data_IF_283661706662
#
_entry.id   IF_283661706662
#
_cell.length_a   1.000
_cell.length_b   1.000
_cell.length_c   1.000
_cell.angle_alpha   90.00
_cell.angle_beta   90.00
_cell.angle_gamma   90.00
#
_symmetry.space_group_name_H-M   'P 1'
#
loop_
_entity.id
_entity.type
_entity.pdbx_description
1 polymer ?
#
# COMPACT_ATOMS: atom_id res chain seq x y z
N UNK A 1 -52.74 -5.84 -15.11
CA UNK A 1 -53.15 -7.04 -15.57
C UNK A 1 -51.23 -7.88 -15.24
N UNK A 2 -51.14 -9.01 -14.22
CA UNK A 2 -51.30 -10.31 -13.75
C UNK A 2 -51.32 -10.57 -15.16
N UNK A 3 -50.25 -11.70 -15.24
CA UNK A 3 -49.80 -12.87 -14.57
C UNK A 3 -48.62 -13.84 -15.29
N UNK A 4 -48.14 -14.67 -14.74
CA UNK A 4 -47.02 -16.22 -15.12
C UNK A 4 -45.84 -15.88 -15.77
N UNK A 5 -45.32 -17.03 -15.27
CA UNK A 5 -45.36 -18.24 -13.67
C UNK A 5 -43.70 -19.17 -13.70
N UNK A 6 -43.46 -19.70 -13.05
CA UNK A 6 -42.11 -19.70 -12.37
C UNK A 6 -41.95 -21.17 -12.93
N UNK A 7 -41.20 -22.03 -13.76
CA UNK A 7 -40.59 -23.39 -13.92
C UNK A 7 -39.37 -23.43 -14.23
N UNK A 8 -38.40 -24.06 -12.73
CA UNK A 8 -37.10 -24.75 -12.92
C UNK A 8 -37.15 -25.95 -13.78
N UNK A 9 -35.80 -26.45 -14.22
CA UNK A 9 -35.69 -27.51 -14.37
C UNK A 9 -33.79 -27.50 -14.16
N UNK A 10 -33.38 -27.74 -12.62
CA UNK A 10 -32.43 -28.57 -12.04
C UNK A 10 -32.30 -29.89 -13.31
N UNK A 11 -30.70 -30.11 -13.97
CA UNK A 11 -29.68 -30.56 -14.76
C UNK A 11 -28.55 -31.05 -13.97
N UNK A 12 -28.32 -31.89 -13.19
CA UNK A 12 -27.31 -32.19 -12.33
C UNK A 12 -26.82 -33.45 -13.72
N UNK A 13 -25.47 -32.96 -14.55
CA UNK A 13 -24.75 -33.78 -14.80
C UNK A 13 -23.42 -33.85 -14.18
N UNK A 14 -23.14 -35.13 -14.19
CA UNK A 14 -22.41 -36.31 -13.55
C UNK A 14 -21.57 -36.54 -14.68
N UNK A 15 -20.49 -36.31 -14.89
CA UNK A 15 -19.42 -36.95 -15.97
C UNK A 15 -17.94 -37.27 -14.68
N UNK A 16 -17.95 -38.58 -14.60
CA UNK A 16 -17.46 -39.84 -13.70
C UNK A 16 -16.10 -39.90 -15.28
N UNK A 17 -15.12 -39.45 -14.46
CA UNK A 17 -13.76 -39.70 -15.09
C UNK A 17 -12.60 -40.75 -14.90
N UNK A 18 -12.82 -42.30 -14.62
CA UNK A 18 -12.06 -43.05 -14.17
C UNK A 18 -10.84 -42.80 -14.92
N UNK A 19 -9.28 -42.80 -14.96
CA UNK A 19 -8.41 -43.49 -15.55
C UNK A 19 -7.18 -44.44 -14.49
N UNK A 20 -7.45 -45.79 -15.26
CA UNK A 20 -6.38 -46.40 -14.14
C UNK A 20 -5.07 -46.27 -14.45
N UNK A 21 -4.30 -46.28 -13.68
CA UNK A 21 -2.48 -46.70 -13.42
C UNK A 21 -1.61 -47.21 -14.79
N UNK A 22 -1.00 -46.32 -14.97
CA UNK A 22 0.14 -46.83 -15.58
C UNK A 22 1.17 -46.52 -14.31
N UNK A 23 1.93 -47.46 -13.75
CA UNK A 23 2.98 -47.45 -12.13
C UNK A 23 4.52 -47.25 -13.12
N UNK A 24 4.79 -45.98 -13.04
CA UNK A 24 6.27 -46.16 -12.57
C UNK A 24 7.00 -45.73 -11.65
N UNK A 25 7.88 -45.96 -11.09
CA UNK A 25 8.36 -46.07 -9.19
C UNK A 25 9.31 -44.55 -9.27
N UNK A 26 8.47 -43.42 -8.47
CA UNK A 26 9.97 -43.08 -8.06
C UNK A 26 9.74 -41.41 -6.89
N UNK A 27 9.32 -41.42 -5.65
CA UNK A 27 9.87 -40.88 -4.78
C UNK A 27 9.56 -39.15 -5.41
N UNK A 28 8.47 -38.76 -4.74
CA UNK A 28 8.48 -37.46 -3.89
C UNK A 28 6.92 -36.47 -4.14
N UNK A 29 6.03 -36.31 -2.68
CA UNK A 29 4.98 -35.55 -2.33
C UNK A 29 5.01 -34.44 -3.23
N UNK A 30 3.97 -34.49 -3.44
CA UNK A 30 3.29 -33.26 -4.32
C UNK A 30 1.90 -33.10 -4.49
N UNK A 31 0.86 -32.56 -3.67
CA UNK A 31 -0.43 -32.02 -3.74
C UNK A 31 -1.07 -30.87 -3.92
N UNK A 32 -1.72 -31.09 -5.39
CA UNK A 32 -2.27 -29.74 -5.90
C UNK A 32 -3.46 -30.01 -4.90
N UNK A 33 -3.57 -28.68 -4.17
CA UNK A 33 -4.69 -28.22 -3.62
C UNK A 33 -5.32 -27.14 -3.99
N UNK A 34 -6.37 -26.89 -4.54
CA UNK A 34 -7.23 -25.61 -5.14
C UNK A 34 -6.46 -24.53 -4.49
N UNK A 35 -6.49 -23.26 -5.45
CA UNK A 35 -6.30 -22.40 -5.51
C UNK A 35 -7.71 -21.50 -4.88
N UNK A 36 -8.22 -21.26 -3.62
CA UNK A 36 -9.25 -20.62 -3.46
C UNK A 36 -8.27 -19.25 -3.03
N UNK A 37 -8.60 -18.44 -3.36
CA UNK A 37 -7.64 -17.02 -2.90
C UNK A 37 -7.97 -16.71 -1.59
N UNK A 38 -7.31 -17.20 -0.73
CA UNK A 38 -7.51 -17.14 0.51
C UNK A 38 -6.22 -15.58 0.61
N UNK A 39 -7.41 -14.52 0.41
CA UNK A 39 -6.50 -13.14 0.94
C UNK A 39 -5.64 -13.45 2.11
N UNK A 40 -3.94 -13.54 1.91
CA UNK A 40 -4.00 -13.72 3.11
C UNK A 40 -3.62 -12.03 3.59
N UNK A 41 -4.71 -12.14 4.72
CA UNK A 41 -4.76 -10.77 5.81
C UNK A 41 -3.62 -11.02 6.42
N UNK A 42 -2.73 -9.83 6.22
CA UNK A 42 -1.62 -9.65 7.08
C UNK A 42 -2.00 -8.89 8.36
N UNK A 43 -1.99 -9.10 9.01
CA UNK A 43 -1.54 -8.84 10.04
C UNK A 43 -1.31 -7.34 10.61
N UNK A 44 -0.76 -6.74 9.78
CA UNK A 44 -0.06 -5.37 9.83
C UNK A 44 -1.00 -4.24 9.42
N UNK A 45 -0.95 -3.34 9.97
CA UNK A 45 -1.53 -1.91 8.75
C UNK A 45 -0.91 -1.94 7.62
N UNK A 46 -1.51 -1.90 6.37
CA UNK A 46 -0.98 -0.95 5.17
C UNK A 46 -0.66 0.05 4.83
N UNK A 47 0.18 0.84 4.23
CA UNK A 47 -0.11 1.80 3.84
C UNK A 47 0.19 2.07 2.25
N UNK A 48 -0.81 2.89 1.98
CA UNK A 48 -0.65 3.00 0.00
C UNK A 48 -0.49 4.37 0.04
N UNK A 49 0.19 4.62 -0.96
CA UNK A 49 0.63 6.25 -1.38
C UNK A 49 0.52 6.33 -3.33
N UNK A 50 0.17 7.32 -2.89
CA UNK A 50 0.08 8.24 -4.21
C UNK A 50 0.34 9.81 -4.32
N UNK A 51 0.59 10.24 -5.51
CA UNK A 51 1.65 11.20 -6.04
C UNK A 51 1.12 12.17 -7.07
N UNK A 52 0.56 13.26 -6.81
CA UNK A 52 -0.62 13.88 -8.19
C UNK A 52 0.43 14.37 -9.39
N UNK A 53 1.92 14.56 -9.30
CA UNK A 53 2.60 14.38 -10.21
C UNK A 53 2.55 15.89 -11.13
N UNK A 54 1.49 15.85 -11.22
CA UNK A 54 1.05 17.27 -12.48
C UNK A 54 0.69 18.74 -11.09
N UNK A 55 1.16 19.70 -11.16
CA UNK A 55 0.59 20.53 -10.31
C UNK A 55 0.52 21.83 -10.96
N UNK A 56 -0.41 22.78 -10.68
CA UNK A 56 -0.48 24.05 -11.32
C UNK A 56 0.73 25.22 -10.42
N UNK A 57 1.13 26.04 -10.91
CA UNK A 57 2.05 27.09 -10.19
C UNK A 57 1.82 27.25 -8.84
N UNK A 58 2.41 27.34 -8.18
CA UNK A 58 1.96 27.57 -6.71
C UNK A 58 1.20 26.22 -5.87
N UNK A 59 0.49 25.54 -6.74
CA UNK A 59 -0.12 24.16 -5.74
C UNK A 59 0.75 23.09 -5.34
N UNK A 60 0.61 22.56 -4.04
CA UNK A 60 1.58 21.33 -3.76
C UNK A 60 1.80 20.07 -4.98
N UNK A 61 2.96 19.35 -4.94
CA UNK A 61 3.12 18.30 -5.17
C UNK A 61 2.63 17.01 -4.09
N UNK A 62 1.48 16.57 -3.75
CA UNK A 62 0.74 16.36 -2.87
C UNK A 62 1.24 14.92 -3.00
N UNK A 63 2.05 14.22 -1.82
CA UNK A 63 1.77 12.57 -1.19
C UNK A 63 0.13 12.43 -1.22
N UNK A 64 -0.16 11.76 -1.29
CA UNK A 64 -1.36 11.39 -0.33
C UNK A 64 -1.14 9.97 0.14
N UNK A 65 -1.55 9.61 1.63
CA UNK A 65 -0.97 8.52 2.10
C UNK A 65 -2.37 8.13 3.30
N UNK A 66 -2.64 6.75 2.83
CA UNK A 66 -3.49 5.89 3.40
C UNK A 66 -2.96 4.92 4.28
N UNK A 67 -3.34 4.93 5.28
CA UNK A 67 -3.29 3.45 6.29
C UNK A 67 -4.60 3.00 6.07
N UNK A 68 -4.35 1.56 6.00
CA UNK A 68 -5.78 0.78 6.21
C UNK A 68 -5.55 0.06 6.89
N UNK A 69 -6.70 -0.18 7.93
CA UNK A 69 -6.40 -1.56 8.65
C UNK A 69 -7.52 -2.47 8.13
N UNK A 70 -6.65 -3.39 7.69
CA UNK A 70 -7.85 -4.56 6.93
C UNK A 70 -7.56 -5.72 7.73
N UNK A 71 -7.73 -5.71 9.06
CA UNK A 71 -7.64 -7.02 9.92
C UNK A 71 -9.06 -6.81 10.50
N UNK A 72 -9.73 -7.69 11.85
CA UNK A 72 -10.85 -7.54 12.35
C UNK A 72 -10.90 -6.86 13.55
N UNK A 73 -9.42 -6.37 14.48
CA UNK A 73 -9.32 -5.64 15.35
C UNK A 73 -9.09 -4.31 15.33
N UNK A 74 -9.06 -3.34 16.39
CA UNK A 74 -8.49 -2.10 15.77
C UNK A 74 -7.10 -2.23 16.42
N UNK A 75 -6.18 -1.85 15.55
CA UNK A 75 -4.68 -1.81 15.58
C UNK A 75 -4.23 -0.28 15.81
N UNK A 76 -2.71 0.02 16.07
CA UNK A 76 -2.00 1.40 16.19
C UNK A 76 -1.01 1.67 15.37
N UNK A 77 -0.38 2.76 15.30
CA UNK A 77 0.75 2.15 14.18
C UNK A 77 1.24 3.73 14.89
N UNK A 78 2.97 3.92 15.12
CA UNK A 78 3.57 5.34 15.26
C UNK A 78 3.36 6.24 14.17
N UNK A 79 2.77 7.33 14.71
CA UNK A 79 2.87 8.61 13.10
C UNK A 79 4.15 8.94 12.89
N UNK A 80 5.41 8.95 13.64
CA UNK A 80 6.54 8.91 13.09
C UNK A 80 6.99 8.55 11.83
N UNK A 81 7.58 9.52 11.47
CA UNK A 81 8.52 8.92 9.85
C UNK A 81 7.06 8.94 8.80
N UNK A 82 5.73 9.48 8.57
CA UNK A 82 4.78 9.21 7.96
C UNK A 82 4.35 10.99 7.78
N UNK A 83 3.27 11.12 6.61
CA UNK A 83 2.88 12.05 6.87
C UNK A 83 1.72 12.50 7.74
N UNK A 84 1.08 11.72 8.93
CA UNK A 84 0.90 12.32 10.19
C UNK A 84 1.16 13.68 10.85
N UNK A 85 2.90 13.36 10.62
CA UNK A 85 3.30 14.78 11.31
C UNK A 85 3.63 15.44 9.98
N UNK A 86 4.06 16.57 10.27
CA UNK A 86 5.16 17.56 9.13
C UNK A 86 5.80 16.81 9.40
N UNK A 87 7.01 16.76 7.80
CA UNK A 87 7.95 16.65 7.26
C UNK A 87 9.13 16.96 8.42
N UNK A 88 9.35 15.83 8.96
CA UNK A 88 10.43 15.92 10.45
C UNK A 88 11.14 14.67 10.06
N UNK A 89 10.83 14.20 8.94
CA UNK A 89 11.54 13.08 8.88
C UNK A 89 12.01 12.94 7.27
N UNK A 90 13.23 12.13 6.85
CA UNK A 90 13.05 11.79 5.42
C UNK A 90 12.74 9.82 5.41
N UNK A 91 11.41 9.73 5.36
CA UNK A 91 10.69 8.43 5.30
C UNK A 91 10.45 8.07 3.53
N UNK A 92 10.58 8.42 2.67
CA UNK A 92 10.36 8.41 1.70
C UNK A 92 12.03 8.60 1.08
N UNK A 93 12.22 7.32 0.21
CA UNK A 93 13.22 7.13 -0.63
C UNK A 93 12.72 7.88 -2.23
N UNK A 94 13.70 8.54 -2.79
CA UNK A 94 12.79 9.14 -4.41
C UNK A 94 14.30 9.47 -4.90
N UNK A 95 13.95 8.81 -6.36
CA UNK A 95 14.98 8.36 -7.14
C UNK A 95 14.46 9.08 -8.81
N UNK A 96 15.73 9.84 -9.01
CA UNK A 96 15.36 10.00 -10.68
C UNK A 96 15.28 8.89 -11.30
N UNK A 97 15.37 9.24 -13.02
CA UNK A 97 16.07 8.51 -13.83
C UNK A 97 17.18 7.79 -14.21
N UNK A 98 18.13 8.71 -13.46
CA UNK A 98 19.10 8.20 -13.42
C UNK A 98 19.80 7.23 -11.89
N UNK A 99 18.62 6.93 -11.01
CA UNK A 99 18.89 6.41 -10.09
C UNK A 99 19.53 7.50 -8.80
N UNK A 100 19.78 8.75 -8.93
CA UNK A 100 19.70 9.90 -8.42
C UNK A 100 18.56 9.57 -6.98
N UNK A 101 19.24 10.00 -5.53
CA UNK A 101 18.31 10.21 -4.97
C UNK A 101 18.08 12.16 -4.64
N UNK A 102 16.75 12.11 -4.52
CA UNK A 102 16.63 13.55 -4.10
C UNK A 102 16.84 13.99 -2.39
N UNK A 103 17.50 15.16 -2.57
CA UNK A 103 18.00 15.38 -1.71
C UNK A 103 16.81 15.61 -0.37
N UNK A 104 16.80 15.38 0.59
CA UNK A 104 16.14 15.58 1.94
C UNK A 104 16.80 17.05 2.04
N UNK A 105 15.65 17.95 2.47
CA UNK A 105 16.08 19.34 3.05
C UNK A 105 14.84 19.69 3.99
N UNK A 106 14.22 19.14 4.12
CA UNK A 106 12.76 19.09 5.49
C UNK A 106 13.81 19.55 6.60
N UNK A 107 12.83 19.98 7.54
CA UNK A 107 13.21 19.52 9.58
C UNK A 107 13.32 18.13 9.86
N UNK A 108 14.71 17.54 10.61
CA UNK A 108 14.68 16.69 11.02
C UNK A 108 14.72 16.62 12.65
N UNK A 109 13.22 15.82 13.25
CA UNK A 109 13.30 16.02 14.97
C UNK A 109 13.74 15.12 15.43
N UNK A 110 14.79 15.49 16.48
CA UNK A 110 15.21 14.54 17.28
C UNK A 110 14.09 13.77 18.45
N UNK A 111 14.25 12.94 18.70
CA UNK A 111 13.22 12.04 19.28
C UNK A 111 14.09 11.16 20.27
N UNK A 112 13.19 11.15 21.83
CA UNK A 112 13.32 10.31 22.50
C UNK A 112 12.66 8.91 22.13
N UNK A 113 13.58 7.68 23.27
CA UNK A 113 13.19 6.16 22.88
C UNK A 113 12.86 5.71 23.87
N UNK A 114 11.76 4.43 24.15
CA UNK A 114 10.77 4.16 22.89
C UNK A 114 9.83 5.75 22.94
N UNK A 115 9.22 5.79 21.41
CA UNK A 115 8.59 6.58 21.07
C UNK A 115 6.76 6.67 22.32
N UNK A 116 6.71 8.13 23.30
CA UNK A 116 5.78 8.15 23.97
C UNK A 116 4.20 7.66 23.41
N UNK A 117 3.44 7.19 23.89
CA UNK A 117 1.91 6.64 23.48
C UNK A 117 1.13 8.10 23.24
N UNK A 118 1.15 9.11 23.05
CA UNK A 118 1.26 10.62 22.32
C UNK A 118 1.22 10.32 20.70
N UNK A 119 2.15 9.17 20.49
CA UNK A 119 2.89 9.56 19.14
C UNK A 119 2.17 8.25 18.31
N UNK A 120 0.98 7.44 18.71
CA UNK A 120 0.61 6.83 18.26
C UNK A 120 -0.78 6.58 17.95
N UNK A 121 -1.48 6.90 16.73
CA UNK A 121 -2.38 6.44 16.01
C UNK A 121 -3.18 5.28 15.70
N UNK A 122 -4.71 5.28 15.94
CA UNK A 122 -5.81 4.29 16.20
C UNK A 122 -6.26 3.93 14.93
N UNK A 123 -6.46 2.57 14.58
CA UNK A 123 -7.35 2.89 13.83
C UNK A 123 -8.13 1.58 13.63
N UNK A 124 -9.43 1.63 13.56
CA UNK A 124 -10.54 0.48 13.53
C UNK A 124 -10.91 -0.35 12.64
N UNK A 125 -11.11 -1.24 13.14
CA UNK A 125 -11.48 -2.58 11.87
C UNK A 125 -11.95 -2.54 10.88
N UNK A 126 -11.14 -2.66 9.40
CA UNK A 126 -11.57 -1.95 8.47
C UNK A 126 -11.94 -0.86 8.09
N UNK A 127 -11.41 -0.19 8.73
CA UNK A 127 -10.84 1.55 8.47
C UNK A 127 -9.75 1.95 7.84
N UNK A 128 -9.82 2.97 7.66
CA UNK A 128 -8.58 3.78 7.06
C UNK A 128 -8.50 5.46 7.97
N UNK A 129 -7.21 5.73 7.58
CA UNK A 129 -6.88 6.99 8.43
C UNK A 129 -6.07 7.72 6.58
N UNK A 130 -6.04 8.66 6.37
CA UNK A 130 -5.26 9.85 5.10
C UNK A 130 -5.09 10.74 6.03
N UNK A 131 -3.53 10.77 5.35
CA UNK A 131 -2.54 11.80 5.56
C UNK A 131 -2.11 12.82 3.82
N UNK A 132 -1.75 13.46 4.46
CA UNK A 132 -1.25 14.16 2.89
C UNK A 132 0.30 15.13 3.52
N UNK A 133 0.99 15.31 2.44
CA UNK A 133 2.12 15.91 2.71
C UNK A 133 2.28 16.61 1.10
N UNK A 134 3.40 17.52 1.40
CA UNK A 134 3.88 18.81 0.20
C UNK A 134 5.33 18.27 0.19
N UNK A 135 5.64 18.05 -0.79
CA UNK A 135 6.89 16.85 -1.13
C UNK A 135 7.92 18.02 -1.35
N UNK A 136 7.16 19.69 -1.90
CA UNK A 136 7.96 20.66 -2.29
C UNK A 136 8.60 21.22 -1.06
N UNK A 137 8.17 20.85 -0.26
CA UNK A 137 8.46 21.89 1.52
C UNK A 137 9.67 20.42 1.71
N UNK A 138 10.37 19.67 1.79
CA UNK A 138 10.91 18.54 2.01
C UNK A 138 12.32 18.73 1.19
N UNK A 139 11.75 17.86 -0.27
CA UNK A 139 12.63 17.40 -1.24
C UNK A 139 13.09 18.50 -2.07
N UNK A 140 14.63 18.05 -2.52
CA UNK A 140 14.97 19.09 -3.62
C UNK A 140 14.49 18.06 -5.07
N UNK A 141 13.26 18.75 -5.28
CA UNK A 141 12.88 17.85 -6.91
C UNK A 141 12.78 19.17 -7.74
N UNK A 142 13.44 18.55 -9.14
CA UNK A 142 13.59 19.57 -10.29
C UNK A 142 12.21 19.01 -11.22
N UNK A 143 11.56 20.53 -11.59
CA UNK A 143 10.47 20.60 -12.99
C UNK A 143 11.23 19.73 -14.12
N UNK A 144 9.52 19.15 -14.71
CA UNK A 144 10.37 18.01 -15.62
C UNK A 144 10.95 17.16 -15.65
N UNK A 145 11.68 16.44 -14.66
CA UNK A 145 12.36 15.04 -13.72
C UNK A 145 11.18 14.12 -13.95
N UNK A 146 11.26 12.55 -14.30
CA UNK A 146 10.20 11.67 -13.40
C UNK A 146 11.19 11.34 -12.47
N UNK A 147 10.25 10.49 -11.37
CA UNK A 147 10.17 10.65 -9.94
C UNK A 147 10.25 8.74 -9.88
N UNK A 148 11.01 7.86 -8.52
CA UNK A 148 10.35 6.83 -8.79
C UNK A 148 10.29 6.84 -6.86
N UNK A 149 9.21 6.58 -6.20
CA UNK A 149 9.45 6.60 -4.77
C UNK A 149 8.78 5.22 -4.13
N UNK A 150 9.37 5.35 -2.86
CA UNK A 150 9.25 4.06 -2.02
C UNK A 150 9.36 4.52 -0.85
N UNK A 151 8.25 4.12 -0.07
CA UNK A 151 8.10 4.63 1.64
C UNK A 151 9.27 3.65 2.35
N UNK A 152 9.72 4.42 2.65
CA UNK A 152 11.39 3.62 4.00
C UNK A 152 10.69 4.05 5.28
N UNK A 153 9.78 4.88 6.00
CA UNK A 153 9.39 4.67 7.33
C UNK A 153 9.03 3.62 8.02
N UNK A 154 8.68 2.75 7.71
CA UNK A 154 8.14 1.02 7.82
C UNK A 154 8.46 0.52 9.28
N UNK A 155 10.10 0.81 9.24
CA UNK A 155 10.63 -0.18 10.78
C UNK A 155 10.06 0.71 12.21
N UNK A 156 9.91 2.58 11.78
CA UNK A 156 9.71 3.46 12.64
C UNK A 156 7.68 3.45 12.82
N UNK A 157 7.52 3.44 12.05
CA UNK A 157 5.38 3.45 12.28
C UNK A 157 4.91 2.00 12.21
N UNK A 158 5.58 1.02 12.19
CA UNK A 158 4.96 -0.41 11.76
C UNK A 158 4.02 -0.26 10.84
N UNK A 159 4.02 0.50 9.90
CA UNK A 159 3.39 -0.08 8.66
C UNK A 159 3.89 -0.74 7.06
N UNK A 160 3.41 -1.58 6.76
CA UNK A 160 3.88 -2.26 5.81
C UNK A 160 3.43 -1.88 4.50
N UNK A 161 4.14 -1.16 3.31
CA UNK A 161 4.22 -1.02 1.91
C UNK A 161 4.57 -1.21 1.18
N UNK A 162 3.92 -1.60 0.12
CA UNK A 162 4.77 -2.41 -1.38
C UNK A 162 4.52 -1.33 -2.20
N UNK A 163 4.31 -0.28 -1.95
CA UNK A 163 3.89 0.80 -3.43
C UNK A 163 5.46 1.39 -3.85
N UNK A 164 5.26 0.71 -5.16
CA UNK A 164 6.47 2.01 -5.53
C UNK A 164 5.35 2.33 -6.93
N UNK A 165 6.06 4.16 -6.45
CA UNK A 165 4.98 4.97 -7.27
C UNK A 165 6.20 5.58 -7.79
N UNK A 166 5.83 6.09 -9.50
CA UNK A 166 6.45 6.62 -10.64
C UNK A 166 5.38 8.17 -10.71
N UNK A 167 6.40 9.68 -10.39
CA UNK A 167 5.12 10.69 -11.49
C UNK A 167 6.43 11.38 -12.23
N UNK A 168 6.19 12.06 -12.60
CA UNK A 168 6.82 13.42 -13.27
C UNK A 168 6.21 14.72 -12.38
N UNK A 169 6.99 15.53 -12.04
CA UNK A 169 7.02 16.82 -12.15
C UNK A 169 7.16 17.37 -12.83
N UNK A 170 6.01 18.03 -13.28
CA UNK A 170 5.29 18.95 -14.52
C UNK A 170 4.45 20.67 -13.44
N UNK A 171 4.91 21.54 -14.10
CA UNK A 171 3.92 22.41 -14.14
C UNK A 171 2.72 22.54 -15.44
N UNK A 172 1.47 22.24 -15.01
CA UNK A 172 0.60 22.29 -15.56
C UNK A 172 0.00 24.26 -15.84
N UNK A 173 0.08 24.66 -17.11
CA UNK A 173 0.36 26.13 -17.59
C UNK A 173 -1.50 26.24 -17.88
#
# INVERSE_FOLDING_TARGET
MKNIKLIIPALLVLFSACSEATRNTASSKSESTAQTASSNKTDSLEAKIKINGNVAPGDPLLLRFVVYNNTDSAKSFCIWHTPFEPLLSSYLSITDEKGEEAQYKGAMAKRVMPPPASSYSKVNAGDSLVANADLLKAYDLKKGSSYKVVYTGGNMSGLASKDTVTFIYTEVH
#
